data_IF_938716737787
#
_entry.id   IF_938716737787
#
_cell.length_a   1.000
_cell.length_b   1.000
_cell.length_c   1.000
_cell.angle_alpha   90.00
_cell.angle_beta   90.00
_cell.angle_gamma   90.00
#
_symmetry.space_group_name_H-M   'P 1'
#
loop_
_entity.id
_entity.type
_entity.pdbx_description
1 polymer ?
#
# COMPACT_ATOMS: atom_id res chain seq x y z
N UNK A 1 -13.08 -11.60 -13.14
CA UNK A 1 -11.94 -10.28 -12.27
C UNK A 1 -11.35 -10.91 -11.17
N UNK A 2 -10.52 -10.48 -10.47
CA UNK A 2 -9.93 -10.59 -9.31
C UNK A 2 -10.87 -10.02 -8.25
N UNK A 3 -10.85 -10.84 -7.33
CA UNK A 3 -11.94 -10.30 -6.38
C UNK A 3 -11.81 -8.93 -5.35
N UNK A 4 -10.12 -9.02 -5.60
CA UNK A 4 -9.05 -7.80 -5.14
C UNK A 4 -9.70 -6.58 -5.96
N UNK A 5 -9.39 -6.88 -7.04
CA UNK A 5 -9.54 -5.58 -8.34
C UNK A 5 -11.26 -4.99 -8.27
N UNK A 6 -12.52 -6.25 -7.61
CA UNK A 6 -13.55 -5.49 -8.08
C UNK A 6 -14.02 -3.85 -7.92
N UNK A 7 -13.45 -3.59 -6.42
CA UNK A 7 -13.47 -1.79 -6.73
C UNK A 7 -12.90 -1.07 -7.94
N UNK A 8 -12.74 -1.71 -8.92
CA UNK A 8 -12.25 -0.82 -10.14
C UNK A 8 -13.35 0.04 -10.65
N UNK A 9 -14.17 -0.82 -10.90
CA UNK A 9 -15.87 -1.17 -11.40
C UNK A 9 -16.41 0.89 -11.18
N UNK A 10 -15.97 1.27 -9.83
CA UNK A 10 -16.90 2.40 -9.40
C UNK A 10 -15.73 3.88 -9.57
N UNK A 11 -14.66 3.16 -10.23
CA UNK A 11 -13.78 4.18 -10.35
C UNK A 11 -14.31 4.95 -11.46
N UNK A 12 -14.03 7.02 -10.88
CA UNK A 12 -14.46 7.58 -11.60
C UNK A 12 -13.09 8.73 -12.53
N UNK A 13 -12.45 8.97 -10.31
CA UNK A 13 -11.57 9.97 -10.68
C UNK A 13 -10.16 9.23 -10.25
N UNK A 14 -8.98 9.32 -10.75
CA UNK A 14 -7.71 8.86 -10.56
C UNK A 14 -6.71 9.80 -10.62
N UNK A 15 -6.23 9.90 -9.61
CA UNK A 15 -4.71 10.57 -10.04
C UNK A 15 -4.06 9.55 -10.28
N UNK A 16 -2.73 9.94 -11.13
CA UNK A 16 -1.72 9.09 -11.78
C UNK A 16 -0.40 10.26 -11.08
N UNK A 17 0.49 9.32 -10.74
CA UNK A 17 1.87 9.72 -10.37
C UNK A 17 2.58 9.25 -11.26
N UNK A 18 3.42 10.06 -12.54
CA UNK A 18 4.27 9.81 -12.75
C UNK A 18 5.40 10.22 -12.19
N UNK A 19 6.60 9.22 -11.62
CA UNK A 19 8.00 9.25 -10.96
C UNK A 19 9.01 10.24 -12.07
N UNK A 20 10.19 10.34 -11.32
CA UNK A 20 11.31 10.87 -12.33
C UNK A 20 11.91 9.62 -13.24
N UNK A 21 12.00 8.58 -12.83
CA UNK A 21 12.76 6.88 -13.77
C UNK A 21 11.42 7.20 -14.84
N UNK A 22 10.28 7.34 -14.76
CA UNK A 22 9.67 7.10 -15.69
C UNK A 22 9.68 8.47 -16.40
N UNK A 23 9.44 9.59 -16.29
CA UNK A 23 9.45 10.92 -16.75
C UNK A 23 11.05 11.15 -17.73
N UNK A 24 12.08 10.17 -16.95
CA UNK A 24 13.39 10.26 -17.61
C UNK A 24 14.21 8.98 -18.27
N UNK A 25 15.04 9.36 -18.89
CA UNK A 25 15.67 8.45 -19.28
C UNK A 25 17.27 8.11 -18.83
N UNK A 26 18.12 6.83 -18.61
CA UNK A 26 19.52 6.98 -17.78
C UNK A 26 20.28 8.23 -18.14
N UNK A 27 20.28 8.75 -19.45
CA UNK A 27 20.86 9.88 -19.53
C UNK A 27 20.84 11.21 -19.18
N UNK A 28 19.35 11.03 -18.37
CA UNK A 28 18.89 12.40 -17.99
C UNK A 28 17.81 12.98 -18.92
N UNK A 29 17.64 12.74 -19.88
CA UNK A 29 17.07 13.75 -20.73
C UNK A 29 15.38 13.28 -20.76
N UNK A 30 13.98 13.69 -20.92
CA UNK A 30 12.87 12.88 -21.20
C UNK A 30 13.08 11.62 -22.03
N UNK A 31 11.74 10.98 -21.71
CA UNK A 31 11.47 9.90 -22.04
C UNK A 31 10.20 10.28 -22.92
N UNK A 32 10.79 10.99 -24.18
CA UNK A 32 9.25 11.25 -25.23
C UNK A 32 8.77 10.24 -25.54
N UNK A 33 8.98 8.66 -25.73
CA UNK A 33 7.81 7.54 -26.31
C UNK A 33 7.59 7.21 -25.03
N UNK A 34 8.15 7.10 -23.74
CA UNK A 34 7.32 6.40 -23.06
C UNK A 34 6.08 7.64 -22.17
N UNK A 35 6.33 8.57 -22.23
CA UNK A 35 5.30 10.31 -22.60
C UNK A 35 4.44 9.88 -23.06
N UNK A 36 4.43 10.45 -24.40
CA UNK A 36 3.75 9.57 -25.34
C UNK A 36 2.96 8.84 -25.21
N UNK A 37 2.94 7.63 -25.18
CA UNK A 37 2.44 6.35 -24.62
C UNK A 37 1.82 6.43 -23.62
N UNK A 38 2.08 7.25 -22.31
CA UNK A 38 1.41 8.09 -20.98
C UNK A 38 0.04 8.88 -21.58
N UNK A 39 0.35 9.62 -22.44
CA UNK A 39 -0.30 10.58 -22.71
C UNK A 39 -1.57 10.25 -23.35
N UNK A 40 -1.09 8.64 -24.26
CA UNK A 40 -2.59 8.43 -25.38
C UNK A 40 -3.32 7.55 -24.60
N UNK A 41 -2.75 6.82 -23.33
CA UNK A 41 -3.67 6.01 -22.41
C UNK A 41 -4.39 7.22 -21.48
N UNK A 42 -3.96 8.13 -20.94
CA UNK A 42 -4.19 9.28 -20.17
C UNK A 42 -5.72 10.18 -21.22
N UNK A 43 -5.24 10.09 -22.52
CA UNK A 43 -6.76 10.08 -23.47
C UNK A 43 -7.75 9.06 -23.96
N UNK A 44 -7.39 8.16 -23.96
CA UNK A 44 -8.61 6.89 -23.94
C UNK A 44 -9.29 6.95 -22.90
N UNK A 45 -8.47 7.14 -21.48
CA UNK A 45 -9.20 7.29 -20.31
C UNK A 45 -10.68 8.15 -20.37
N UNK A 46 -9.87 9.90 -20.22
CA UNK A 46 -10.57 10.32 -20.63
C UNK A 46 -12.07 11.20 -21.72
N UNK A 47 -11.55 10.41 -22.80
CA UNK A 47 -12.44 9.81 -23.82
C UNK A 47 -13.83 8.84 -23.24
N UNK A 48 -13.14 8.23 -22.14
CA UNK A 48 -14.07 7.14 -21.57
C UNK A 48 -14.87 8.19 -20.59
N UNK A 49 -14.64 8.82 -20.08
CA UNK A 49 -15.08 10.16 -19.38
C UNK A 49 -14.62 10.31 -17.85
N UNK A 50 -13.65 9.08 -17.94
CA UNK A 50 -12.59 9.32 -16.71
C UNK A 50 -11.86 10.58 -16.03
N UNK A 51 -12.07 10.89 -15.03
CA UNK A 51 -11.07 12.52 -14.41
C UNK A 51 -10.22 11.84 -13.97
N UNK A 52 -9.17 12.27 -14.74
CA UNK A 52 -7.69 12.18 -14.84
C UNK A 52 -7.17 13.40 -14.39
N UNK A 53 -6.18 13.03 -13.41
CA UNK A 53 -5.42 14.09 -12.50
C UNK A 53 -3.65 13.83 -12.31
N UNK A 54 -2.98 14.25 -12.99
CA UNK A 54 -1.69 13.80 -13.22
C UNK A 54 -0.71 14.64 -11.96
N UNK A 55 0.12 13.80 -11.21
CA UNK A 55 0.87 14.57 -10.47
C UNK A 55 2.74 13.95 -11.33
N UNK A 56 3.38 15.00 -12.03
CA UNK A 56 4.34 14.62 -12.50
C UNK A 56 5.73 14.79 -11.15
N UNK A 57 6.68 14.02 -11.94
CA UNK A 57 8.40 15.01 -11.31
C UNK A 57 9.02 15.00 -12.31
N UNK A 58 10.85 14.95 -11.78
CA UNK A 58 11.46 15.35 -12.71
C UNK A 58 11.76 16.45 -13.75
N UNK A 59 11.30 17.69 -12.80
CA UNK A 59 11.29 18.81 -13.29
C UNK A 59 12.83 19.55 -12.57
N UNK A 60 13.66 18.98 -11.80
CA UNK A 60 15.08 19.17 -11.54
C UNK A 60 15.87 18.38 -12.12
N UNK A 61 15.85 17.33 -12.34
CA UNK A 61 16.69 16.96 -13.50
C UNK A 61 16.98 16.99 -14.99
N UNK A 62 16.03 17.36 -15.37
CA UNK A 62 15.75 18.01 -16.65
C UNK A 62 16.54 19.20 -16.55
N UNK A 63 16.13 20.45 -15.47
CA UNK A 63 16.81 22.08 -15.75
C UNK A 63 18.41 21.64 -15.58
N UNK A 64 18.63 20.70 -14.38
CA UNK A 64 20.00 20.63 -13.91
C UNK A 64 20.72 20.83 -15.43
N UNK A 65 20.26 19.92 -16.39
CA UNK A 65 21.09 19.05 -17.82
C UNK A 65 20.87 20.95 -18.26
N UNK A 66 19.70 21.10 -18.86
CA UNK A 66 19.45 22.24 -19.51
C UNK A 66 20.19 23.60 -19.18
N UNK A 67 20.55 23.39 -17.83
CA UNK A 67 21.64 24.62 -17.06
C UNK A 67 22.78 24.39 -17.65
N UNK A 68 23.32 22.59 -16.85
CA UNK A 68 24.93 22.68 -17.46
C UNK A 68 25.21 22.75 -19.26
N UNK A 69 23.99 22.64 -19.83
CA UNK A 69 24.53 23.22 -21.46
C UNK A 69 24.94 24.81 -21.14
N UNK A 70 23.55 25.60 -20.95
CA UNK A 70 24.10 27.11 -21.03
C UNK A 70 25.40 27.11 -20.33
N UNK A 71 25.48 26.80 -19.37
CA UNK A 71 27.04 27.36 -18.58
C UNK A 71 27.77 26.96 -19.72
N UNK A 72 28.07 25.07 -20.11
CA UNK A 72 28.92 25.07 -21.12
C UNK A 72 29.05 26.37 -22.28
N UNK A 73 28.03 26.34 -23.02
CA UNK A 73 28.03 27.38 -23.96
C UNK A 73 28.31 28.92 -23.82
N UNK A 74 28.27 29.14 -22.65
CA UNK A 74 28.36 30.27 -22.09
C UNK A 74 29.40 30.86 -21.46
N UNK A 75 30.38 29.35 -20.80
CA UNK A 75 31.74 29.76 -20.33
C UNK A 75 33.03 30.19 -20.78
N UNK A 76 33.91 30.62 -20.68
CA UNK A 76 35.28 30.71 -21.40
C UNK A 76 35.70 29.53 -20.95
N UNK A 77 36.73 29.27 -21.82
CA UNK A 77 37.96 28.23 -21.99
C UNK A 77 38.51 27.98 -20.00
N UNK A 78 38.71 29.59 -19.77
CA UNK A 78 39.30 29.18 -17.89
C UNK A 78 38.00 28.66 -17.10
N UNK A 79 36.51 29.28 -17.39
CA UNK A 79 35.54 28.88 -16.37
C UNK A 79 35.40 27.39 -16.56
N UNK A 80 35.53 26.55 -17.87
CA UNK A 80 35.61 25.44 -17.85
C UNK A 80 36.89 24.26 -17.09
N UNK A 81 37.99 24.86 -16.70
CA UNK A 81 38.55 24.91 -15.88
C UNK A 81 38.80 25.05 -14.44
N UNK A 82 37.86 25.80 -14.12
CA UNK A 82 37.31 25.69 -12.36
C UNK A 82 36.30 24.71 -12.06
N UNK A 83 36.77 23.76 -10.79
CA UNK A 83 35.66 23.00 -10.31
C UNK A 83 34.15 23.15 -10.81
N UNK A 84 33.71 22.33 -11.08
CA UNK A 84 31.70 22.05 -11.18
C UNK A 84 31.48 22.60 -9.97
N UNK A 85 30.84 24.07 -9.87
CA UNK A 85 30.32 24.22 -8.83
C UNK A 85 28.47 23.97 -9.01
N UNK A 86 28.37 22.95 -8.02
CA UNK A 86 27.22 22.78 -8.02
C UNK A 86 25.86 23.66 -8.52
N UNK A 87 24.77 23.17 -9.41
CA UNK A 87 24.02 24.57 -9.91
C UNK A 87 22.71 24.29 -8.57
N UNK A 88 22.28 25.64 -8.53
CA UNK A 88 21.22 25.75 -7.79
C UNK A 88 19.82 24.67 -8.06
N UNK A 89 19.62 23.91 -7.13
CA UNK A 89 18.28 23.30 -7.16
C UNK A 89 16.91 23.67 -7.54
N UNK A 90 16.86 25.52 -6.81
CA UNK A 90 15.26 25.63 -7.28
C UNK A 90 15.61 26.30 -8.86
N UNK A 91 16.39 27.04 -9.20
CA UNK A 91 16.68 27.49 -10.38
C UNK A 91 16.81 26.32 -11.42
N UNK A 92 17.23 25.40 -11.70
CA UNK A 92 17.12 23.61 -11.97
C UNK A 92 15.53 23.79 -12.14
N UNK A 93 14.69 23.69 -11.22
CA UNK A 93 13.26 23.41 -11.27
C UNK A 93 12.75 24.64 -11.83
N UNK A 94 12.96 25.65 -11.97
CA UNK A 94 12.35 26.85 -12.23
C UNK A 94 12.66 26.40 -14.06
N UNK A 95 13.88 26.31 -14.47
CA UNK A 95 13.84 25.92 -16.20
C UNK A 95 12.83 24.81 -16.11
N UNK A 96 13.69 23.53 -15.47
CA UNK A 96 13.03 22.05 -15.72
C UNK A 96 11.67 22.48 -15.98
N UNK A 97 10.77 22.98 -14.76
CA UNK A 97 9.29 22.92 -14.85
C UNK A 97 8.66 23.24 -15.73
N UNK A 98 9.40 24.63 -16.52
CA UNK A 98 8.93 24.95 -18.03
C UNK A 98 9.13 24.06 -19.44
N UNK A 99 9.81 23.48 -18.98
CA UNK A 99 10.37 22.57 -20.30
C UNK A 99 9.69 21.44 -20.31
N UNK A 100 9.27 21.08 -18.97
CA UNK A 100 8.35 20.05 -19.14
C UNK A 100 6.72 19.76 -19.25
N UNK A 101 6.13 21.24 -18.86
CA UNK A 101 5.06 21.46 -18.94
C UNK A 101 5.13 21.92 -20.62
N UNK A 102 5.82 22.49 -21.25
CA UNK A 102 5.70 22.33 -22.72
C UNK A 102 5.62 21.04 -23.66
N UNK A 103 6.46 20.18 -23.10
CA UNK A 103 6.42 18.86 -23.54
C UNK A 103 5.02 18.29 -23.15
N UNK A 104 4.34 18.04 -22.07
CA UNK A 104 3.19 17.74 -22.09
C UNK A 104 2.04 18.17 -23.07
N UNK A 105 2.34 20.12 -22.43
CA UNK A 105 1.16 20.60 -23.72
C UNK A 105 1.30 19.92 -24.90
N UNK A 106 2.41 19.76 -25.42
CA UNK A 106 2.68 19.63 -26.85
C UNK A 106 1.97 18.36 -27.10
N UNK A 107 2.47 17.46 -26.51
CA UNK A 107 1.76 15.78 -26.74
C UNK A 107 0.25 15.77 -26.35
N UNK A 108 -0.23 16.62 -25.15
CA UNK A 108 -1.87 16.51 -25.19
C UNK A 108 -2.38 17.35 -26.12
N UNK A 109 -2.00 18.47 -26.80
CA UNK A 109 -2.18 19.13 -27.78
C UNK A 109 -2.64 18.30 -29.24
N UNK A 110 -1.53 17.49 -29.67
CA UNK A 110 -1.70 16.39 -30.26
C UNK A 110 -2.41 15.21 -30.25
N UNK A 111 -3.36 15.32 -28.99
CA UNK A 111 -4.14 14.67 -29.05
C UNK A 111 -5.47 14.84 -28.98
N UNK A 112 -5.69 16.22 -28.98
CA UNK A 112 -7.11 16.50 -29.23
C UNK A 112 -7.56 16.97 -27.33
N UNK A 113 -6.35 16.84 -26.32
CA UNK A 113 -6.74 17.32 -24.90
C UNK A 113 -5.89 18.54 -24.62
N UNK A 114 -6.36 19.34 -23.85
CA UNK A 114 -6.29 20.37 -22.87
C UNK A 114 -5.86 19.95 -21.60
N UNK A 115 -4.21 20.52 -21.13
CA UNK A 115 -3.74 20.40 -19.98
C UNK A 115 -3.55 21.66 -19.14
N UNK A 116 -3.96 21.53 -17.77
CA UNK A 116 -3.50 22.73 -17.31
C UNK A 116 -2.52 22.35 -15.79
N UNK A 117 -1.47 23.10 -16.05
CA UNK A 117 -0.58 23.64 -14.97
C UNK A 117 -0.94 24.23 -13.80
N UNK A 118 -0.93 23.26 -12.25
CA UNK A 118 -1.07 23.57 -11.23
C UNK A 118 0.47 22.98 -10.48
N UNK A 119 0.75 24.18 -9.97
CA UNK A 119 2.27 24.11 -8.64
C UNK A 119 1.58 24.69 -7.41
N UNK A 120 2.12 23.95 -6.35
CA UNK A 120 1.92 23.55 -5.07
C UNK A 120 2.78 23.77 -4.30
N UNK A 121 3.35 24.06 -2.74
CA UNK A 121 4.36 23.79 -2.09
C UNK A 121 2.89 23.34 -0.74
N UNK A 122 4.00 22.75 0.50
CA UNK A 122 3.16 22.39 1.51
C UNK A 122 2.71 23.09 2.31
N UNK A 123 3.10 24.55 2.43
CA UNK A 123 2.59 25.54 3.43
C UNK A 123 1.33 25.89 2.39
N UNK A 124 0.72 26.21 1.34
CA UNK A 124 -0.23 26.19 0.87
C UNK A 124 -1.33 25.32 1.22
N UNK A 125 -1.03 23.60 1.54
CA UNK A 125 -1.78 22.86 2.55
C UNK A 125 -2.20 23.01 3.79
N UNK A 126 -1.75 23.60 4.18
CA UNK A 126 -1.94 24.09 5.60
C UNK A 126 -3.49 25.21 6.15
N UNK A 127 -3.26 25.68 4.65
CA UNK A 127 -4.38 26.90 4.82
C UNK A 127 -5.93 26.06 4.27
N UNK A 128 -6.79 26.05 5.21
CA UNK A 128 -8.13 25.70 4.51
C UNK A 128 -8.60 25.99 3.31
N UNK A 129 -8.33 27.70 3.00
CA UNK A 129 -9.13 28.30 2.33
C UNK A 129 -8.57 27.60 1.03
N UNK A 130 -7.05 27.53 0.43
CA UNK A 130 -6.02 27.54 -0.31
C UNK A 130 -6.85 25.94 -0.54
N UNK A 131 -7.00 25.04 -0.09
CA UNK A 131 -7.82 23.62 0.02
C UNK A 131 -9.35 23.76 -0.82
N UNK A 132 -9.98 24.62 -0.52
CA UNK A 132 -11.21 24.42 -0.55
C UNK A 132 -11.59 25.37 -2.35
N UNK A 133 -10.28 26.39 -2.42
CA UNK A 133 -9.98 26.96 -3.82
C UNK A 133 -9.82 26.39 -4.60
N UNK A 134 -8.77 25.10 -4.55
CA UNK A 134 -8.22 23.90 -4.98
C UNK A 134 -8.93 22.98 -5.45
N UNK A 135 -10.26 22.64 -4.79
CA UNK A 135 -11.05 21.89 -5.06
C UNK A 135 -11.84 22.25 -6.62
N UNK A 136 -12.83 23.66 -6.11
CA UNK A 136 -13.27 23.74 -6.86
C UNK A 136 -12.34 24.47 -8.19
N UNK A 137 -11.41 24.47 -8.03
CA UNK A 137 -10.58 24.82 -9.47
C UNK A 137 -10.49 23.82 -10.15
N UNK A 138 -10.10 22.89 -9.62
CA UNK A 138 -9.74 21.32 -10.13
C UNK A 138 -11.07 20.47 -10.89
N UNK A 139 -12.26 20.66 -9.76
CA UNK A 139 -13.61 20.45 -10.33
C UNK A 139 -13.66 21.36 -11.55
N UNK A 140 -13.54 22.34 -11.74
CA UNK A 140 -14.13 23.09 -12.89
C UNK A 140 -13.35 22.92 -14.25
N UNK A 141 -12.13 22.41 -13.93
CA UNK A 141 -11.31 21.89 -14.97
C UNK A 141 -11.55 20.74 -15.31
N UNK A 142 -11.70 19.58 -14.24
CA UNK A 142 -12.42 18.37 -14.89
C UNK A 142 -13.55 18.55 -15.88
N UNK A 143 -14.55 19.03 -15.26
CA UNK A 143 -15.42 19.24 -15.94
C UNK A 143 -15.74 19.46 -17.42
N UNK A 144 -14.41 20.55 -17.67
CA UNK A 144 -13.96 20.91 -19.14
C UNK A 144 -13.22 19.67 -19.68
N UNK A 145 -13.46 18.88 -19.12
CA UNK A 145 -12.43 17.25 -19.65
C UNK A 145 -11.18 18.12 -19.70
N UNK A 146 -10.36 18.79 -19.31
CA UNK A 146 -9.20 19.43 -18.99
C UNK A 146 -7.96 18.74 -17.77
N UNK A 147 -6.80 17.97 -18.13
CA UNK A 147 -6.24 17.09 -17.47
C UNK A 147 -5.37 18.33 -16.35
N UNK A 148 -5.41 18.12 -15.27
CA UNK A 148 -4.93 18.80 -14.19
C UNK A 148 -3.37 18.65 -14.03
N UNK A 149 -2.11 18.83 -14.57
CA UNK A 149 -0.97 18.31 -14.13
C UNK A 149 -0.49 19.40 -12.74
N UNK A 150 -0.35 18.07 -11.59
CA UNK A 150 0.37 18.69 -10.27
C UNK A 150 1.64 18.93 -10.66
N UNK A 151 2.55 19.56 -9.73
CA UNK A 151 3.92 19.45 -9.48
C UNK A 151 4.40 19.96 -8.00
N UNK A 152 5.27 19.87 -7.21
CA UNK A 152 5.77 20.78 -5.69
C UNK A 152 6.38 21.88 -7.15
N UNK A 153 6.06 23.32 -6.19
CA UNK A 153 6.84 24.07 -6.70
C UNK A 153 8.12 24.26 -5.94
N UNK A 154 8.66 23.62 -6.76
CA UNK A 154 10.58 23.42 -5.96
C UNK A 154 11.27 24.59 -6.46
N UNK A 155 10.73 25.47 -7.03
CA UNK A 155 11.59 26.84 -7.61
C UNK A 155 11.06 28.18 -6.41
N UNK A 156 10.23 27.87 -5.81
CA UNK A 156 9.75 28.75 -4.85
C UNK A 156 9.63 28.07 -3.20
N UNK A 157 9.99 26.84 -2.92
CA UNK A 157 9.50 25.95 -1.83
C UNK A 157 10.39 26.29 -0.84
N UNK A 158 10.47 26.64 0.24
CA UNK A 158 10.85 27.07 1.33
C UNK A 158 12.30 25.89 2.00
N UNK A 159 11.98 24.72 1.11
CA UNK A 159 12.60 23.67 1.78
C UNK A 159 14.10 23.09 1.22
N UNK A 160 15.34 22.73 2.62
CA UNK A 160 16.46 23.05 2.03
C UNK A 160 16.51 21.07 2.12
N UNK A 161 17.37 20.86 1.33
CA UNK A 161 17.80 19.39 1.13
C UNK A 161 18.87 19.13 2.09
N UNK A 162 18.65 17.84 3.37
CA UNK A 162 17.79 16.87 2.77
C UNK A 162 16.15 17.42 3.47
N UNK A 163 15.45 16.58 2.85
CA UNK A 163 13.95 16.64 3.17
C UNK A 163 13.03 15.77 4.25
N UNK A 164 14.00 15.92 5.27
CA UNK A 164 13.67 15.47 6.33
C UNK A 164 13.25 16.49 7.35
N UNK A 165 11.97 17.02 7.15
CA UNK A 165 11.50 17.80 8.06
C UNK A 165 10.33 16.86 8.04
N UNK A 166 10.15 16.41 9.82
CA UNK A 166 8.58 15.78 10.35
C UNK A 166 7.58 16.07 10.35
N UNK A 167 7.55 18.11 10.49
CA UNK A 167 6.81 19.29 10.56
C UNK A 167 6.09 19.01 8.80
N UNK A 168 6.16 18.65 7.95
CA UNK A 168 5.71 18.68 6.73
C UNK A 168 4.40 17.97 6.36
N UNK A 169 3.28 18.23 5.26
CA UNK A 169 1.94 18.05 5.43
C UNK A 169 2.63 16.50 3.94
N UNK A 170 3.68 17.06 3.19
CA UNK A 170 4.39 15.81 2.23
C UNK A 170 5.39 16.08 1.82
N UNK A 171 6.36 15.15 1.71
CA UNK A 171 7.62 15.25 1.42
C UNK A 171 8.44 14.82 0.10
N UNK A 172 7.58 14.39 -0.73
CA UNK A 172 7.51 14.09 -2.35
C UNK A 172 6.71 13.61 -2.80
N UNK A 173 6.83 13.81 -4.45
CA UNK A 173 5.80 13.39 -4.95
C UNK A 173 4.76 12.48 -5.09
N UNK A 174 5.40 11.55 -4.24
CA UNK A 174 4.60 10.68 -3.65
C UNK A 174 3.38 10.57 -2.98
N UNK A 175 4.09 11.60 -1.61
CA UNK A 175 3.33 11.80 -1.06
C UNK A 175 2.25 12.65 -1.01
N UNK A 176 2.62 13.76 -2.16
CA UNK A 176 1.94 15.11 -2.53
C UNK A 176 1.13 14.07 -3.04
N UNK A 177 0.89 12.86 -4.10
CA UNK A 177 0.07 12.42 -4.65
C UNK A 177 -1.15 11.68 -3.94
N UNK A 178 -0.36 10.93 -2.71
CA UNK A 178 -1.42 10.54 -1.88
C UNK A 178 -2.43 11.94 -1.22
N UNK A 179 -1.64 12.86 -0.92
CA UNK A 179 -2.95 14.48 -0.74
C UNK A 179 -3.65 14.61 -1.76
N UNK A 180 -3.22 14.53 -2.47
CA UNK A 180 -4.20 15.20 -3.39
C UNK A 180 -5.18 14.36 -4.02
N UNK A 181 -5.02 12.46 -3.69
CA UNK A 181 -6.31 11.87 -4.15
C UNK A 181 -7.19 12.41 -2.59
N UNK A 182 -6.65 12.63 -1.30
CA UNK A 182 -7.32 12.69 -0.25
C UNK A 182 -8.32 13.92 -0.59
N UNK A 183 -7.47 15.08 -0.48
CA UNK A 183 -8.27 16.61 -0.99
C UNK A 183 -9.09 16.48 -1.96
N UNK A 184 -8.42 16.11 -3.31
CA UNK A 184 -9.98 15.93 -4.60
C UNK A 184 -10.73 14.90 -4.72
N UNK A 185 -10.48 14.19 -3.42
CA UNK A 185 -11.19 12.98 -3.09
C UNK A 185 -11.44 11.95 -4.65
N UNK A 186 -10.01 11.32 -5.21
CA UNK A 186 -10.06 10.52 -5.61
C UNK A 186 -10.58 8.89 -5.89
N UNK A 187 -10.93 8.21 -6.72
CA UNK A 187 -11.17 6.79 -6.35
C UNK A 187 -10.48 6.15 -6.19
N UNK A 188 -9.09 6.36 -7.23
CA UNK A 188 -8.03 5.55 -7.23
C UNK A 188 -7.01 6.44 -7.19
N UNK A 189 -5.93 5.64 -6.66
CA UNK A 189 -4.22 6.59 -6.81
C UNK A 189 -2.94 5.45 -7.31
N UNK A 190 -3.15 5.91 -8.97
CA UNK A 190 -1.55 5.28 -9.65
C UNK A 190 -0.66 5.52 -8.96
N UNK A 191 0.48 5.30 -8.20
CA UNK A 191 1.65 5.34 -8.68
C UNK A 191 2.56 4.44 -9.95
N UNK A 192 3.18 5.41 -10.81
CA UNK A 192 3.69 4.63 -11.77
C UNK A 192 5.27 4.47 -11.31
N UNK A 193 6.31 3.40 -11.21
CA UNK A 193 7.33 3.27 -11.03
C UNK A 193 8.15 2.88 -12.00
N UNK A 194 9.58 2.70 -11.87
CA UNK A 194 10.27 2.12 -12.91
C UNK A 194 10.48 1.00 -12.58
N UNK A 195 9.50 0.07 -11.53
CA UNK A 195 9.41 -1.49 -10.58
C UNK A 195 7.94 -1.52 -10.88
N UNK A 196 7.90 -2.90 -11.13
CA UNK A 196 6.21 -3.68 -11.42
C UNK A 196 5.13 -3.59 -10.50
N UNK A 197 6.04 -3.30 -9.23
CA UNK A 197 5.04 -3.15 -8.45
C UNK A 197 6.22 -3.43 -6.82
N UNK A 198 5.95 -4.03 -5.65
CA UNK A 198 6.48 -4.29 -4.30
C UNK A 198 6.57 -5.84 -4.57
N UNK A 199 7.31 -6.15 -4.19
CA UNK A 199 8.10 -7.36 -4.23
C UNK A 199 8.44 -8.09 -2.94
N UNK A 200 8.71 -9.65 -2.72
CA UNK A 200 8.50 -9.96 -1.45
C UNK A 200 10.38 -10.18 -1.01
N UNK A 201 11.39 -9.86 -1.78
CA UNK A 201 12.80 -9.48 -1.58
C UNK A 201 13.56 -8.62 -2.60
N UNK A 202 14.79 -8.60 -2.31
CA UNK A 202 15.23 -7.63 -3.12
C UNK A 202 15.48 -8.09 -4.66
N UNK A 203 15.49 -7.12 -5.74
CA UNK A 203 15.56 -7.93 -7.01
C UNK A 203 16.40 -8.63 -7.18
N UNK A 204 17.31 -8.68 -6.44
CA UNK A 204 18.93 -9.88 -6.61
C UNK A 204 18.41 -11.29 -5.92
N UNK A 205 17.13 -11.43 -5.75
CA UNK A 205 16.74 -12.67 -4.93
C UNK A 205 16.02 -13.44 -6.01
N UNK A 206 16.64 -14.15 -6.71
CA UNK A 206 15.58 -15.37 -7.53
C UNK A 206 14.56 -16.06 -7.02
N UNK A 207 13.88 -16.13 -5.93
CA UNK A 207 13.10 -16.08 -4.78
C UNK A 207 12.10 -14.94 -4.88
N UNK A 208 12.33 -13.66 -4.96
CA UNK A 208 11.75 -12.17 -4.72
C UNK A 208 10.46 -12.57 -6.00
N UNK A 209 9.44 -12.42 -4.91
CA UNK A 209 8.26 -12.27 -5.95
C UNK A 209 7.40 -11.49 -5.76
N UNK A 210 6.76 -10.43 -7.07
CA UNK A 210 5.78 -9.60 -6.89
C UNK A 210 4.78 -9.93 -5.83
N UNK A 211 4.16 -8.82 -5.12
CA UNK A 211 2.91 -8.93 -4.48
C UNK A 211 1.89 -7.91 -5.05
N UNK A 212 0.91 -9.04 -5.13
CA UNK A 212 0.05 -8.19 -5.83
C UNK A 212 -1.13 -7.62 -5.37
N UNK A 213 -1.85 -7.93 -3.71
CA UNK A 213 -1.75 -7.18 -2.66
C UNK A 213 -1.23 -6.91 -1.47
N UNK A 214 -0.89 -5.95 -1.21
CA UNK A 214 -0.21 -5.23 -0.01
C UNK A 214 -1.10 -5.66 0.99
N UNK A 215 -0.94 -6.30 2.41
CA UNK A 215 -1.28 -6.94 3.74
C UNK A 215 -0.24 -6.26 4.67
N UNK A 216 -0.59 -5.77 5.86
CA UNK A 216 0.35 -4.72 6.25
C UNK A 216 1.04 -5.74 7.46
N UNK A 217 -0.06 -6.54 7.79
CA UNK A 217 0.41 -7.53 9.20
C UNK A 217 1.31 -8.40 8.71
N UNK A 218 1.13 -8.90 7.33
CA UNK A 218 2.22 -9.78 6.31
C UNK A 218 3.57 -9.00 6.24
N UNK A 219 3.30 -8.03 5.35
CA UNK A 219 4.35 -7.46 4.92
C UNK A 219 4.90 -6.44 5.20
N UNK A 220 5.02 -5.75 6.49
CA UNK A 220 5.65 -4.63 6.96
C UNK A 220 6.48 -4.93 7.50
N UNK A 221 6.95 -5.81 8.29
CA UNK A 221 7.68 -6.05 9.25
C UNK A 221 8.55 -7.70 8.46
N UNK A 222 8.32 -7.77 7.32
CA UNK A 222 9.07 -8.71 6.11
C UNK A 222 10.31 -7.92 4.63
N UNK A 223 9.58 -7.31 4.53
CA UNK A 223 10.08 -6.48 3.17
C UNK A 223 11.07 -5.62 3.88
N UNK A 224 12.66 -6.09 3.22
CA UNK A 224 13.07 -4.83 3.38
C UNK A 224 13.42 -4.02 2.16
N UNK A 225 13.42 -2.69 2.13
CA UNK A 225 13.04 -1.89 1.06
C UNK A 225 14.89 -1.58 0.60
N UNK A 226 14.93 -1.72 -0.48
CA UNK A 226 16.26 -1.59 -1.15
C UNK A 226 16.58 -0.38 -1.09
N UNK A 227 17.97 0.17 -1.30
CA UNK A 227 18.63 1.48 -1.48
C UNK A 227 17.94 2.30 -2.78
N UNK A 228 17.52 3.91 -1.95
CA UNK A 228 17.15 4.87 -2.75
C UNK A 228 17.31 4.84 -4.42
N UNK A 229 16.25 4.60 -5.25
CA UNK A 229 16.83 4.91 -6.57
C UNK A 229 17.56 5.79 -7.19
N UNK A 230 19.04 6.00 -7.94
CA UNK A 230 19.70 7.15 -8.02
C UNK A 230 19.14 7.95 -8.71
N UNK A 231 18.00 8.53 -9.45
CA UNK A 231 17.33 9.31 -10.02
C UNK A 231 16.18 10.18 -9.47
N UNK A 232 15.29 9.89 -8.06
CA UNK A 232 14.31 9.89 -7.49
C UNK A 232 14.96 10.37 -6.55
N UNK A 233 13.53 11.66 -5.65
CA UNK A 233 14.16 12.13 -4.06
C UNK A 233 13.08 10.89 -3.71
N UNK A 234 12.10 9.89 -3.65
CA UNK A 234 11.66 9.38 -2.72
C UNK A 234 11.69 7.46 -3.37
N UNK A 235 12.23 6.79 -2.65
CA UNK A 235 13.01 5.29 -2.92
C UNK A 235 11.25 4.40 -2.34
N UNK A 236 11.57 2.90 -2.74
CA UNK A 236 10.46 2.09 -2.92
C UNK A 236 9.84 2.63 -1.24
N UNK A 237 10.30 2.96 -0.22
CA UNK A 237 10.30 3.43 1.17
C UNK A 237 8.67 4.36 1.45
N UNK A 238 9.22 5.55 0.75
CA UNK A 238 8.29 6.26 0.38
C UNK A 238 7.03 6.48 -0.50
N UNK A 239 6.86 5.79 -1.69
CA UNK A 239 5.64 5.16 -2.29
C UNK A 239 5.11 3.98 -1.36
N UNK A 240 5.69 3.47 -0.49
CA UNK A 240 4.92 2.48 0.10
C UNK A 240 4.20 3.19 1.65
N UNK A 241 4.90 4.17 1.90
CA UNK A 241 4.46 4.76 3.04
C UNK A 241 3.44 6.08 2.65
N UNK A 242 3.05 6.39 1.41
CA UNK A 242 2.19 7.16 0.78
C UNK A 242 0.47 6.25 -0.03
N UNK A 243 1.05 4.99 -0.45
CA UNK A 243 -0.05 4.12 -0.97
C UNK A 243 -0.51 3.26 0.53
N UNK A 244 0.12 3.12 2.07
CA UNK A 244 -0.63 2.88 2.90
C UNK A 244 -1.69 4.03 3.82
N UNK A 245 -0.83 5.10 3.35
CA UNK A 245 -1.54 6.66 4.06
C UNK A 245 -2.70 6.68 3.32
N UNK A 246 -2.93 7.10 1.81
CA UNK A 246 -4.05 6.93 1.11
C UNK A 246 -5.32 5.20 1.45
N UNK A 247 -4.33 4.54 1.29
CA UNK A 247 -5.61 3.34 1.34
C UNK A 247 -6.17 3.13 2.81
N UNK A 248 -5.17 3.53 4.21
CA UNK A 248 -6.20 3.60 5.12
C UNK A 248 -6.97 4.32 5.20
N UNK A 249 -6.95 5.69 4.46
CA UNK A 249 -7.75 6.86 4.25
C UNK A 249 -8.76 6.24 3.27
N UNK A 250 -8.86 5.10 2.95
CA UNK A 250 -10.48 4.89 1.75
C UNK A 250 -10.04 4.72 0.73
N UNK A 251 -8.63 5.38 -0.14
CA UNK A 251 -8.26 5.24 -0.99
C UNK A 251 -7.56 4.16 -1.78
N UNK A 252 -8.48 3.45 -2.62
CA UNK A 252 -7.26 2.17 -3.43
C UNK A 252 -6.20 2.95 -3.85
N UNK A 253 -4.68 2.00 -3.79
CA UNK A 253 -3.68 2.40 -4.46
C UNK A 253 -2.60 1.53 -5.24
N UNK A 254 -3.02 1.42 -5.97
CA UNK A 254 -1.70 0.45 -7.06
C UNK A 254 -0.53 1.02 -7.56
N UNK A 255 0.53 0.97 -7.34
CA UNK A 255 2.03 0.71 -7.45
C UNK A 255 2.23 0.12 -8.89
N UNK A 256 2.67 0.20 -9.80
CA UNK A 256 2.94 -0.40 -11.71
C UNK A 256 3.75 0.37 -11.62
N UNK A 257 4.50 -0.16 -13.03
CA UNK A 257 5.59 -0.02 -13.89
C UNK A 257 4.83 0.59 -14.81
N UNK A 258 5.67 2.30 -15.13
CA UNK A 258 5.62 3.39 -16.02
C UNK A 258 6.19 2.25 -17.03
N UNK A 259 7.02 1.49 -17.03
CA UNK A 259 7.50 1.40 -18.71
C UNK A 259 6.99 0.66 -19.29
N UNK A 260 6.17 -0.29 -19.05
CA UNK A 260 5.14 -1.30 -19.59
C UNK A 260 3.72 -0.45 -19.73
N UNK A 261 3.13 -1.45 -20.53
CA UNK A 261 2.30 -0.29 -21.86
C UNK A 261 1.06 -0.89 -21.15
N UNK A 262 -0.18 0.30 -21.23
CA UNK A 262 -1.45 0.26 -20.82
C UNK A 262 -1.52 0.18 -19.40
N UNK A 263 -0.59 0.12 -18.66
CA UNK A 263 -0.92 -0.31 -17.29
C UNK A 263 -2.21 0.14 -16.12
N UNK A 264 -2.09 1.77 -16.76
CA UNK A 264 -3.19 2.03 -15.87
C UNK A 264 -4.67 1.68 -16.47
N UNK A 265 -4.87 1.52 -18.26
CA UNK A 265 -5.70 0.65 -18.60
C UNK A 265 -6.13 -0.28 -18.14
N UNK A 266 -5.11 -1.36 -17.80
CA UNK A 266 -5.35 -2.67 -17.43
C UNK A 266 -5.67 -2.93 -16.14
N UNK A 267 -5.15 -1.57 -15.01
CA UNK A 267 -5.23 -1.68 -13.91
C UNK A 267 -7.07 -1.11 -13.48
N UNK A 268 -7.56 -0.17 -14.60
CA UNK A 268 -8.88 0.10 -14.63
C UNK A 268 -9.77 -1.08 -15.46
N UNK A 269 -8.97 -2.18 -15.83
CA UNK A 269 -9.69 -2.95 -16.42
C UNK A 269 -10.22 -4.35 -15.33
N UNK A 270 -9.24 -3.81 -13.86
CA UNK A 270 -9.08 -4.88 -13.06
C UNK A 270 -8.43 -6.30 -13.17
N UNK A 271 -7.30 -6.01 -14.01
CA UNK A 271 -6.14 -6.89 -13.97
C UNK A 271 -5.68 -7.06 -12.92
N UNK A 272 -4.78 -8.16 -12.72
CA UNK A 272 -3.80 -8.44 -11.34
C UNK A 272 -2.73 -7.92 -11.36
N UNK A 273 -2.51 -6.37 -11.64
CA UNK A 273 -1.13 -6.05 -12.00
C UNK A 273 -0.41 -4.78 -10.72
N UNK A 274 0.65 -5.11 -10.76
CA UNK A 274 1.51 -4.54 -9.79
C UNK A 274 1.13 -4.86 -8.15
N UNK A 275 0.89 -4.37 -7.42
CA UNK A 275 0.90 -4.25 -5.98
C UNK A 275 -0.43 -3.19 -5.57
N UNK A 276 -1.66 -3.53 -5.35
CA UNK A 276 -2.68 -3.02 -4.55
C UNK A 276 -2.78 -2.74 -3.26
N UNK A 277 -2.89 -1.56 -2.54
CA UNK A 277 -2.79 -1.20 -1.50
C UNK A 277 -4.34 -0.64 -0.99
N UNK A 278 -5.31 -1.71 0.23
CA UNK A 278 -6.90 -1.04 -0.29
C UNK A 278 -6.77 -1.73 1.53
N UNK A 279 -7.59 -0.65 1.96
CA UNK A 279 -7.74 -0.78 3.67
C UNK A 279 -8.58 -2.31 3.94
N UNK A 280 -9.59 -2.84 3.07
CA UNK A 280 -10.00 -3.94 2.99
C UNK A 280 -8.87 -5.46 2.46
N UNK A 281 -7.76 -4.71 2.32
CA UNK A 281 -6.48 -6.42 1.79
C UNK A 281 -6.51 -7.46 2.38
N UNK A 282 -6.50 -7.21 4.29
CA UNK A 282 -6.45 -8.35 4.98
C UNK A 282 -7.61 -9.32 4.65
N UNK A 283 -8.89 -9.00 3.89
CA UNK A 283 -9.88 -9.77 3.80
C UNK A 283 -9.65 -10.77 2.59
N UNK A 284 -9.34 -10.12 1.60
CA UNK A 284 -8.92 -10.63 -0.01
C UNK A 284 -7.76 -11.45 0.28
N UNK A 285 -6.86 -11.53 1.38
CA UNK A 285 -5.41 -12.93 1.66
C UNK A 285 -6.81 -13.74 1.14
N UNK A 286 -6.11 -14.64 0.59
CA UNK A 286 -6.53 -16.38 0.30
C UNK A 286 -6.03 -16.34 1.56
N UNK A 287 -7.11 -17.02 2.77
CA UNK A 287 -6.06 -18.42 3.39
C UNK A 287 -5.11 -18.85 2.95
N UNK A 288 -4.00 -18.60 2.77
CA UNK A 288 -3.00 -19.54 2.07
C UNK A 288 -2.51 -20.34 3.06
N UNK A 289 -2.60 -21.62 3.55
CA UNK A 289 -1.90 -22.36 4.45
C UNK A 289 -0.70 -21.68 4.94
N UNK A 290 -1.23 -21.38 5.97
CA UNK A 290 -0.12 -20.73 7.19
C UNK A 290 0.50 -21.58 7.32
N UNK A 291 2.45 -21.99 7.70
CA UNK A 291 2.79 -22.90 7.53
C UNK A 291 2.07 -23.34 8.94
N UNK A 292 2.53 -24.49 9.43
CA UNK A 292 2.33 -25.02 10.51
C UNK A 292 3.56 -24.17 11.54
N UNK A 293 4.20 -24.01 11.16
CA UNK A 293 5.22 -23.27 12.21
C UNK A 293 5.15 -21.26 12.44
N UNK A 294 4.14 -20.91 10.99
CA UNK A 294 4.05 -19.85 11.65
C UNK A 294 2.33 -19.70 12.29
N UNK A 295 1.71 -20.82 12.07
CA UNK A 295 0.16 -21.11 12.78
C UNK A 295 0.69 -21.60 14.27
N UNK A 296 2.01 -22.03 14.81
CA UNK A 296 2.07 -22.02 15.91
C UNK A 296 2.80 -20.61 16.52
N UNK A 297 3.92 -20.30 15.82
CA UNK A 297 3.99 -18.81 16.60
C UNK A 297 2.87 -18.01 16.49
N UNK A 298 2.16 -17.53 15.48
CA UNK A 298 0.83 -16.97 15.95
C UNK A 298 0.34 -17.40 16.83
N UNK A 299 -0.27 -19.09 16.84
CA UNK A 299 -1.31 -19.38 18.16
C UNK A 299 -0.51 -19.10 19.59
N UNK A 300 0.98 -18.86 19.55
CA UNK A 300 1.79 -18.90 20.74
C UNK A 300 1.62 -17.19 21.15
N UNK A 301 2.25 -16.45 20.39
CA UNK A 301 1.97 -14.60 20.56
C UNK A 301 0.42 -14.71 21.30
N UNK A 302 -0.74 -15.46 20.51
CA UNK A 302 -2.12 -15.04 20.82
C UNK A 302 -2.20 -15.75 21.92
N UNK A 303 -1.67 -16.70 22.61
CA UNK A 303 -1.90 -17.18 24.37
C UNK A 303 -0.97 -16.49 24.68
N UNK A 304 -0.26 -15.80 24.36
CA UNK A 304 0.85 -14.88 25.76
C UNK A 304 -0.42 -13.71 25.99
N UNK A 305 -1.33 -13.05 24.72
CA UNK A 305 -2.00 -11.93 24.94
C UNK A 305 -3.25 -12.30 25.49
N UNK A 306 -3.41 -13.94 25.24
CA UNK A 306 -5.00 -13.66 26.10
C UNK A 306 -4.07 -13.99 27.33
N UNK A 307 -3.63 -14.46 28.11
CA UNK A 307 -3.21 -14.95 29.60
C UNK A 307 -2.72 -13.30 30.17
N UNK A 308 -2.81 -12.18 29.50
CA UNK A 308 -2.35 -11.28 29.96
C UNK A 308 -3.73 -10.08 29.91
N UNK A 309 -4.84 -10.45 29.76
CA UNK A 309 -6.18 -10.01 29.96
C UNK A 309 -6.80 -10.23 31.01
N UNK A 310 -8.04 -9.89 31.10
CA UNK A 310 -8.71 -10.38 32.50
C UNK A 310 -9.60 -11.53 32.38
N UNK A 311 -10.19 -12.27 33.22
CA UNK A 311 -11.29 -13.51 33.18
C UNK A 311 -12.16 -13.02 32.65
N UNK A 312 -12.82 -11.91 32.76
CA UNK A 312 -14.40 -11.12 32.33
C UNK A 312 -14.01 -11.03 31.10
N UNK A 313 -12.79 -10.52 30.17
CA UNK A 313 -12.48 -10.10 28.77
C UNK A 313 -12.05 -11.51 27.90
N UNK A 314 -11.73 -12.15 28.75
CA UNK A 314 -11.65 -13.57 27.97
C UNK A 314 -13.06 -14.49 27.55
N UNK A 315 -13.81 -14.49 28.92
CA UNK A 315 -15.07 -14.97 29.01
C UNK A 315 -15.46 -14.56 27.65
N UNK A 316 -15.77 -12.95 28.16
CA UNK A 316 -16.66 -11.71 26.99
C UNK A 316 -16.02 -12.62 25.13
N UNK A 317 -15.20 -12.90 24.89
CA UNK A 317 -13.87 -13.18 23.63
C UNK A 317 -14.84 -14.73 23.41
N UNK A 318 -15.04 -15.75 24.56
CA UNK A 318 -15.66 -17.07 24.16
C UNK A 318 -17.24 -16.92 23.79
N UNK A 319 -17.48 -15.82 24.39
CA UNK A 319 -19.64 -16.05 24.19
C UNK A 319 -19.12 -14.79 22.58
N UNK A 320 -18.68 -14.13 22.20
CA UNK A 320 -18.28 -13.64 21.18
C UNK A 320 -17.97 -14.67 19.98
N UNK A 321 -17.38 -15.27 20.23
CA UNK A 321 -16.97 -16.63 18.70
C UNK A 321 -18.18 -17.42 19.29
N UNK A 322 -18.69 -17.73 20.30
CA UNK A 322 -19.84 -19.07 20.11
C UNK A 322 -21.10 -17.86 19.66
N UNK A 323 -21.35 -16.88 19.70
CA UNK A 323 -22.37 -16.27 19.07
C UNK A 323 -22.09 -15.78 17.39
N UNK A 324 -20.92 -15.46 17.05
CA UNK A 324 -20.55 -15.52 16.01
C UNK A 324 -20.94 -16.49 15.16
N UNK A 325 -20.72 -17.63 15.73
CA UNK A 325 -20.51 -19.35 15.05
C UNK A 325 -22.15 -19.54 14.28
N UNK A 326 -23.20 -19.32 15.31
CA UNK A 326 -24.13 -19.37 15.06
C UNK A 326 -25.02 -18.34 14.39
N UNK A 327 -24.74 -16.52 14.38
CA UNK A 327 -24.80 -16.04 13.60
C UNK A 327 -24.44 -16.55 12.12
N UNK A 328 -23.72 -16.52 11.94
CA UNK A 328 -22.77 -17.52 10.51
C UNK A 328 -22.91 -18.40 9.81
N UNK A 329 -23.99 -19.50 10.71
CA UNK A 329 -24.22 -21.00 10.56
C UNK A 329 -24.57 -21.49 8.88
N UNK A 330 -25.69 -20.28 8.26
CA UNK A 330 -25.74 -20.68 7.20
C UNK A 330 -24.59 -20.57 5.83
N UNK A 331 -23.40 -19.33 6.37
CA UNK A 331 -22.90 -19.20 5.41
C UNK A 331 -21.35 -20.14 6.07
N UNK A 332 -21.20 -20.68 6.93
CA UNK A 332 -20.39 -21.91 7.24
C UNK A 332 -20.88 -22.85 6.31
N UNK A 333 -21.79 -23.76 6.47
CA UNK A 333 -22.62 -24.61 5.74
C UNK A 333 -22.54 -24.48 4.03
N UNK A 334 -22.30 -23.32 4.19
CA UNK A 334 -22.93 -22.96 2.67
C UNK A 334 -21.00 -23.29 1.75
N UNK A 335 -20.13 -22.51 2.64
CA UNK A 335 -18.46 -22.78 2.14
C UNK A 335 -18.12 -24.28 2.25
N UNK A 336 -18.35 -25.11 3.99
CA UNK A 336 -18.25 -26.84 3.50
C UNK A 336 -18.72 -27.30 2.50
N UNK A 337 -19.91 -26.75 2.03
CA UNK A 337 -20.28 -27.79 0.74
C UNK A 337 -19.46 -27.29 -0.51
N UNK A 338 -19.37 -26.33 -0.99
CA UNK A 338 -17.88 -26.03 -1.74
C UNK A 338 -16.55 -26.81 -1.60
N UNK A 339 -15.88 -26.36 -0.06
CA UNK A 339 -15.28 -27.38 -0.04
C UNK A 339 -15.07 -29.39 -0.47
N UNK A 340 -15.99 -29.42 0.34
CA UNK A 340 -16.72 -31.03 -0.19
C UNK A 340 -16.80 -31.34 -1.14
N UNK A 341 -17.46 -30.58 -2.13
CA UNK A 341 -17.31 -30.70 -3.50
C UNK A 341 -16.17 -30.73 -4.17
N UNK A 342 -15.20 -29.45 -3.83
CA UNK A 342 -13.82 -29.29 -4.82
C UNK A 342 -13.13 -30.81 -4.07
N UNK A 343 -12.86 -31.36 -2.10
CA UNK A 343 -12.41 -32.47 -2.19
C UNK A 343 -13.02 -33.96 -3.32
N UNK A 344 -14.15 -33.64 -3.50
CA UNK A 344 -14.59 -34.82 -4.30
C UNK A 344 -14.10 -35.02 -5.66
N UNK A 345 -14.05 -33.57 -6.45
CA UNK A 345 -13.50 -33.50 -7.72
C UNK A 345 -11.84 -33.84 -7.96
N UNK A 346 -11.39 -33.27 -6.63
CA UNK A 346 -9.36 -33.97 -6.56
C UNK A 346 -8.85 -35.05 -6.36
N UNK A 347 -10.16 -36.07 -6.09
CA UNK A 347 -10.01 -37.39 -5.41
C UNK A 347 -9.27 -37.75 -4.43
N UNK A 348 -9.95 -37.06 -3.21
CA UNK A 348 -9.61 -36.99 -1.70
C UNK A 348 -10.44 -38.66 -1.56
N UNK A 349 -10.14 -39.14 -0.58
CA UNK A 349 -10.32 -40.53 0.21
C UNK A 349 -11.89 -40.10 0.82
N UNK A 350 -12.81 -41.22 0.52
CA UNK A 350 -13.96 -41.27 1.20
C UNK A 350 -14.07 -40.84 2.40
N UNK A 351 -12.99 -41.31 3.72
CA UNK A 351 -13.03 -41.19 5.17
C UNK A 351 -12.56 -39.85 5.03
N UNK A 352 -11.93 -39.19 4.86
CA UNK A 352 -11.26 -37.75 4.61
C UNK A 352 -12.69 -37.00 4.41
N UNK A 353 -12.84 -36.76 3.16
CA UNK A 353 -14.56 -36.29 2.75
C UNK A 353 -15.22 -36.20 3.76
N UNK A 354 -15.21 -37.41 4.65
CA UNK A 354 -16.52 -37.68 5.59
C UNK A 354 -16.29 -36.99 7.08
N UNK A 355 -14.79 -36.47 7.13
CA UNK A 355 -14.15 -36.24 8.25
C UNK A 355 -14.26 -34.44 7.68
N UNK A 356 -14.07 -33.98 6.76
CA UNK A 356 -14.30 -32.56 6.81
C UNK A 356 -16.23 -32.14 6.63
N UNK A 357 -16.78 -32.84 6.09
CA UNK A 357 -18.36 -32.81 5.74
C UNK A 357 -18.98 -32.48 7.18
N UNK A 358 -19.69 -31.38 7.64
CA UNK A 358 -20.14 -30.89 8.86
C UNK A 358 -21.62 -31.46 8.60
N UNK A 359 -22.09 -31.66 9.61
CA UNK A 359 -23.84 -32.90 10.13
C UNK A 359 -24.35 -31.58 10.92
N UNK A 360 -26.03 -31.45 10.34
CA UNK A 360 -26.75 -30.36 10.90
C UNK A 360 -26.83 -30.95 12.15
N UNK A 361 -26.36 -29.14 13.00
CA UNK A 361 -26.53 -28.74 13.94
C UNK A 361 -24.88 -28.98 14.49
N UNK A 362 -23.82 -29.62 14.09
CA UNK A 362 -22.33 -29.51 14.66
C UNK A 362 -22.38 -27.81 14.78
N UNK A 363 -22.25 -26.99 14.50
CA UNK A 363 -21.81 -25.50 14.12
C UNK A 363 -22.89 -25.29 15.86
N UNK A 364 -23.98 -25.34 15.99
CA UNK A 364 -24.60 -24.95 17.49
C UNK A 364 -24.18 -25.98 18.70
N UNK A 365 -23.74 -27.19 17.99
CA UNK A 365 -23.54 -28.12 19.41
C UNK A 365 -21.96 -27.42 20.01
N UNK A 366 -20.67 -27.12 18.93
CA UNK A 366 -19.93 -26.86 19.44
C UNK A 366 -20.13 -24.89 19.81
N UNK A 367 -20.67 -24.27 19.25
CA UNK A 367 -21.12 -22.99 20.16
C UNK A 367 -21.68 -23.21 21.62
N UNK A 368 -22.27 -24.32 21.50
CA UNK A 368 -22.60 -24.34 23.17
C UNK A 368 -22.00 -24.95 24.19
N UNK A 369 -20.87 -26.32 23.44
CA UNK A 369 -19.63 -26.24 24.05
C UNK A 369 -18.98 -24.91 24.34
N UNK A 370 -18.45 -23.96 23.24
CA UNK A 370 -17.65 -22.49 23.89
C UNK A 370 -18.30 -21.93 25.15
N UNK A 371 -19.78 -22.01 25.05
CA UNK A 371 -20.56 -20.92 26.17
C UNK A 371 -20.27 -21.56 27.50
N UNK A 372 -20.34 -23.47 27.27
CA UNK A 372 -19.96 -24.13 28.77
C UNK A 372 -18.89 -23.62 29.29
N UNK A 373 -17.85 -23.71 28.52
CA UNK A 373 -16.30 -23.38 28.94
C UNK A 373 -15.87 -22.05 29.65
N UNK A 374 -17.10 -21.23 28.89
CA UNK A 374 -17.16 -19.29 28.91
C UNK A 374 -17.66 -19.23 30.84
N UNK A 375 -18.32 -20.15 30.95
CA UNK A 375 -18.86 -19.97 32.43
C UNK A 375 -18.49 -20.99 33.17
N UNK A 376 -17.48 -21.77 33.06
CA UNK A 376 -16.13 -22.74 33.57
C UNK A 376 -15.27 -21.08 34.75
N UNK A 377 -15.11 -21.78 35.86
CA UNK A 377 -14.00 -20.97 36.85
C UNK A 377 -12.65 -20.83 36.05
N UNK A 378 -12.31 -19.36 36.10
CA UNK A 378 -11.05 -19.16 35.01
C UNK A 378 -9.71 -19.95 35.66
N UNK A 379 -9.20 -21.06 34.70
CA UNK A 379 -8.20 -21.82 35.58
C UNK A 379 -6.92 -21.14 35.28
N UNK A 380 -6.35 -19.87 34.74
CA UNK A 380 -5.63 -19.35 34.66
C UNK A 380 -5.19 -18.21 35.97
N UNK A 381 -3.13 -18.17 35.96
CA UNK A 381 -3.13 -17.43 37.44
C UNK A 381 -3.30 -17.98 38.34
N UNK A 382 -3.92 -18.99 38.95
CA UNK A 382 -4.44 -19.12 39.97
C UNK A 382 -3.19 -20.66 40.32
N UNK A 383 -2.68 -20.33 41.60
CA UNK A 383 -1.41 -20.74 42.49
C UNK A 383 -2.49 -22.17 43.57
N UNK A 384 -2.04 -23.73 42.88
CA UNK A 384 -2.88 -24.55 43.25
C UNK A 384 -2.18 -25.06 45.30
N UNK A 385 -0.70 -25.04 44.88
CA UNK A 385 0.08 -25.37 46.08
C UNK A 385 1.45 -24.39 46.16
N UNK A 386 1.69 -24.13 47.65
CA UNK A 386 2.83 -23.55 47.47
C UNK A 386 3.62 -24.35 48.44
N UNK A 387 4.54 -25.02 47.80
CA UNK A 387 5.99 -25.80 49.07
C UNK A 387 6.88 -24.84 49.32
N UNK A 388 7.76 -24.78 50.72
CA UNK A 388 8.45 -23.69 50.99
C UNK A 388 9.42 -25.30 51.01
N UNK A 389 10.48 -25.15 49.96
CA UNK A 389 11.88 -25.85 49.90
C UNK A 389 13.01 -24.85 51.15
N UNK A 390 12.70 -24.16 51.96
CA UNK A 390 13.86 -23.36 52.63
C UNK A 390 13.46 -21.90 53.20
N UNK A 391 14.24 -21.27 54.17
CA UNK A 391 13.87 -20.44 54.55
C UNK A 391 14.07 -18.87 53.52
N UNK A 392 14.77 -19.32 52.42
CA UNK A 392 14.79 -18.18 51.71
C UNK A 392 14.90 -18.79 50.07
N UNK A 393 13.59 -19.58 49.72
CA UNK A 393 13.02 -20.39 48.65
C UNK A 393 12.15 -21.03 49.06
N UNK A 394 10.85 -20.21 47.86
CA UNK A 394 8.93 -21.16 47.93
C UNK A 394 9.18 -21.81 46.75
N UNK A 395 8.70 -22.90 46.14
CA UNK A 395 8.10 -23.70 45.51
C UNK A 395 6.67 -23.01 44.97
N UNK A 396 6.07 -22.27 43.78
CA UNK A 396 4.72 -22.88 43.53
C UNK A 396 4.48 -23.33 42.23
N UNK A 397 3.74 -24.28 42.75
CA UNK A 397 2.53 -25.15 41.70
C UNK A 397 1.36 -24.31 41.51
N UNK A 398 1.30 -23.63 40.18
CA UNK A 398 0.39 -22.93 39.30
C UNK A 398 -0.47 -24.03 38.54
N UNK A 399 -1.87 -24.53 38.11
CA UNK A 399 -1.90 -25.00 37.30
C UNK A 399 -2.27 -24.19 35.68
N UNK A 400 -1.07 -24.80 34.56
CA UNK A 400 -1.76 -24.43 33.18
C UNK A 400 -2.09 -26.11 32.79
N UNK A 401 -3.37 -25.25 32.21
CA UNK A 401 -4.02 -26.28 31.60
C UNK A 401 -3.89 -26.58 29.93
N UNK A 402 -3.29 -28.03 30.09
CA UNK A 402 -2.76 -28.78 28.88
C UNK A 402 -2.79 -29.88 29.33
N UNK A 403 -4.60 -30.54 30.04
CA UNK A 403 -5.22 -31.73 30.41
C UNK A 403 -5.17 -32.38 28.79
N UNK A 404 -4.34 -32.75 27.41
CA UNK A 404 -4.24 -34.14 26.51
C UNK A 404 -2.89 -34.23 26.64
N UNK A 405 -2.07 -35.53 26.50
CA UNK A 405 -1.17 -35.79 25.99
C UNK A 405 -0.12 -35.20 27.28
N UNK A 406 0.47 -36.20 27.95
CA UNK A 406 1.39 -36.08 28.82
C UNK A 406 1.98 -35.66 29.97
N UNK A 407 2.40 -35.97 31.19
CA UNK A 407 2.84 -34.95 32.34
C UNK A 407 3.78 -34.31 32.00
N UNK A 408 3.85 -32.84 32.04
CA UNK A 408 4.69 -32.15 31.97
C UNK A 408 4.48 -30.91 32.98
N UNK A 409 5.18 -31.07 34.55
CA UNK A 409 4.96 -29.98 35.34
C UNK A 409 6.28 -29.25 35.09
N UNK A 410 5.67 -27.91 34.88
CA UNK A 410 6.81 -26.61 34.53
C UNK A 410 6.95 -26.20 35.85
N UNK A 411 8.19 -25.90 36.30
CA UNK A 411 9.14 -25.63 37.56
C UNK A 411 9.10 -24.22 37.25
N UNK A 412 8.94 -22.94 38.20
CA UNK A 412 9.10 -22.01 38.09
C UNK A 412 9.58 -21.51 39.42
#
# INVERSE_FOLDING_TARGET
MDRSRAFVKDVKRLVVKVGTAVVTRADGRLALGRLGALCEQIKTLNSQGYEVIVVSSGAVGLGRQRLRFRRLVNSSFADLQKPQVELDGKACAAVGQNSLMALYDTLFTQLDITSAQLLVTDNDFRDRDFRNQLSETVKSLLALKVIPIFNENDAVSTREAPYEDSSGIFWDNDSLAALLALELKADLLVLLSDVEGLYSGPPSDPNSKLIHTYIKEKHQGEITFGDKSRVGRGGMTAKVKAAVSAASAGIPVVITSGFAVENIIKVLQGECIGTLFHQNAHLWAPIKEIGAREMAVSARESSRRLQALSSHDRRKILLDIADALEANEKLINSENEVDVASARQAGYEKSLIARLALKPGKISSLANSIRVLANMEDPIGRVLKRTQVSKACRWTCSRENIKSLGRSTYCF
#
